data_IF_165222646552
#
_entry.id   IF_165222646552
#
_cell.length_a   1.000
_cell.length_b   1.000
_cell.length_c   1.000
_cell.angle_alpha   90.00
_cell.angle_beta   90.00
_cell.angle_gamma   90.00
#
_symmetry.space_group_name_H-M   'P 1'
#
loop_
_entity.id
_entity.type
_entity.pdbx_description
1 polymer ?
#
# COMPACT_ATOMS: atom_id res chain seq x y z
N UNK A 1 0.59 19.86 1.58
CA UNK A 1 -0.16 18.71 1.40
C UNK A 1 0.65 17.62 1.22
N UNK A 2 0.86 16.53 1.65
CA UNK A 2 1.30 14.63 1.81
C UNK A 2 0.60 13.80 1.65
N UNK A 3 1.63 13.28 1.22
CA UNK A 3 0.73 11.32 1.72
C UNK A 3 2.11 10.83 2.68
N UNK A 4 1.60 10.22 3.66
CA UNK A 4 2.21 10.03 4.71
C UNK A 4 2.29 8.18 4.93
N UNK A 5 2.96 7.39 5.36
CA UNK A 5 2.79 6.01 5.00
C UNK A 5 3.31 5.50 6.60
N UNK A 6 2.40 4.71 7.31
CA UNK A 6 2.50 4.41 8.96
C UNK A 6 3.25 3.52 9.04
N UNK A 7 4.00 2.43 8.52
CA UNK A 7 4.58 1.19 9.22
C UNK A 7 4.84 0.90 10.49
N UNK A 8 4.17 -0.02 11.43
CA UNK A 8 4.46 -0.42 12.41
C UNK A 8 4.51 -1.97 12.66
N UNK A 9 5.38 -2.11 14.01
CA UNK A 9 5.41 -3.84 15.00
C UNK A 9 3.93 -3.82 15.41
N UNK A 10 3.60 -4.48 15.90
CA UNK A 10 2.32 -5.29 16.44
C UNK A 10 2.05 -4.82 17.90
N UNK A 11 0.97 -4.03 18.22
CA UNK A 11 1.32 -2.90 19.33
C UNK A 11 2.18 -1.83 19.93
N UNK A 12 2.58 -1.41 18.56
CA UNK A 12 3.82 -0.50 18.81
C UNK A 12 3.53 0.78 18.50
N UNK A 13 1.88 1.23 18.51
CA UNK A 13 1.06 2.79 19.05
C UNK A 13 1.35 3.05 17.48
N UNK A 14 1.84 2.36 16.15
CA UNK A 14 1.78 2.91 15.44
C UNK A 14 -0.24 3.12 14.27
N UNK A 15 -1.12 2.76 14.82
CA UNK A 15 -2.23 3.33 14.63
C UNK A 15 -2.81 4.47 15.18
N UNK A 16 -2.33 4.71 16.78
CA UNK A 16 -2.72 5.99 17.48
C UNK A 16 -2.39 6.74 16.97
N UNK A 17 -0.29 6.88 16.64
CA UNK A 17 -0.01 7.76 16.03
C UNK A 17 -0.43 8.34 14.37
N UNK A 18 -0.42 7.17 13.54
CA UNK A 18 -1.88 7.80 12.49
C UNK A 18 -2.82 8.70 12.58
N UNK A 19 -3.42 7.98 13.32
CA UNK A 19 -4.76 8.83 13.79
C UNK A 19 -4.89 10.33 14.65
N UNK A 20 -3.49 10.30 14.91
CA UNK A 20 -2.98 11.65 15.68
C UNK A 20 -2.67 12.73 14.80
N UNK A 21 -1.70 12.00 13.73
CA UNK A 21 -1.28 12.74 12.55
C UNK A 21 -2.52 13.29 11.73
N UNK A 22 -3.39 12.34 11.25
CA UNK A 22 -4.05 12.34 10.41
C UNK A 22 -5.44 13.85 11.17
N UNK A 23 -5.85 13.44 12.39
CA UNK A 23 -6.07 14.73 13.24
C UNK A 23 -5.52 16.08 12.86
N UNK A 24 -4.40 16.08 13.79
CA UNK A 24 -3.66 17.56 13.22
C UNK A 24 -3.65 17.97 12.11
N UNK A 25 -3.54 16.87 11.06
CA UNK A 25 -3.52 17.87 9.43
C UNK A 25 -4.68 17.94 9.21
N UNK A 26 -5.63 17.31 9.32
CA UNK A 26 -6.69 17.48 8.42
C UNK A 26 -6.95 16.62 7.54
N UNK A 27 -6.26 15.43 7.46
CA UNK A 27 -6.05 14.36 6.54
C UNK A 27 -6.96 13.02 6.96
N UNK A 28 -7.19 12.48 5.72
CA UNK A 28 -7.67 10.97 5.36
C UNK A 28 -6.79 9.91 6.31
N UNK A 29 -7.64 9.45 7.11
CA UNK A 29 -6.77 8.06 7.75
C UNK A 29 -7.74 7.09 7.22
N UNK A 30 -6.30 6.23 6.67
CA UNK A 30 -7.14 4.88 5.68
C UNK A 30 -6.02 3.85 6.38
N UNK A 31 -6.97 2.66 6.45
CA UNK A 31 -5.93 1.28 6.65
C UNK A 31 -6.42 -0.10 5.65
N UNK A 32 -7.54 -0.89 6.57
CA UNK A 32 -8.21 -1.93 6.18
C UNK A 32 -8.58 -1.73 5.08
N UNK A 33 -9.62 -0.54 5.19
CA UNK A 33 -10.59 -0.02 3.80
C UNK A 33 -9.88 -0.22 2.22
N UNK A 34 -8.97 -0.02 1.73
CA UNK A 34 -8.20 -0.38 0.80
C UNK A 34 -8.56 -1.97 0.18
N UNK A 35 -8.50 -2.57 1.34
CA UNK A 35 -8.51 -3.95 0.74
C UNK A 35 -9.83 -4.51 0.24
N UNK A 36 -10.93 -3.91 1.33
CA UNK A 36 -12.35 -4.04 1.03
C UNK A 36 -13.03 -3.58 -0.22
N UNK A 37 -12.24 -1.86 -0.54
CA UNK A 37 -12.50 -1.42 -1.84
C UNK A 37 -11.73 -2.02 -3.23
N UNK A 38 -10.56 -2.51 -2.88
CA UNK A 38 -10.08 -3.66 -3.98
C UNK A 38 -10.80 -4.42 -4.21
N UNK A 39 -11.41 -5.12 -3.09
CA UNK A 39 -12.10 -6.46 -3.28
C UNK A 39 -13.69 -5.87 -3.98
N UNK A 40 -14.34 -5.30 -3.28
CA UNK A 40 -15.63 -4.51 -4.61
C UNK A 40 -15.34 -4.08 -5.98
N UNK A 41 -14.22 -3.46 -6.20
CA UNK A 41 -14.11 -2.45 -7.35
C UNK A 41 -13.47 -4.05 -8.58
N UNK A 42 -12.41 -4.66 -8.17
CA UNK A 42 -12.41 -5.28 -9.14
C UNK A 42 -12.77 -7.00 -9.01
N UNK A 43 -14.27 -7.27 -8.32
CA UNK A 43 -14.99 -8.27 -8.28
C UNK A 43 -14.46 -9.70 -7.26
N UNK A 44 -13.71 -9.24 -6.17
CA UNK A 44 -12.76 -10.25 -5.56
C UNK A 44 -13.56 -10.69 -4.19
N UNK A 45 -13.54 -11.79 -3.84
CA UNK A 45 -14.01 -12.14 -2.47
C UNK A 45 -13.22 -12.09 -1.88
N UNK A 46 -13.44 -11.11 -0.52
CA UNK A 46 -12.41 -10.84 0.51
C UNK A 46 -11.45 -11.94 1.05
N UNK A 47 -12.55 -13.32 1.06
CA UNK A 47 -11.94 -14.70 1.29
C UNK A 47 -10.46 -14.59 0.58
N UNK A 48 -10.49 -14.41 -0.72
CA UNK A 48 -9.55 -14.96 -1.40
C UNK A 48 -8.64 -13.92 -1.53
N UNK A 49 -8.77 -12.66 -1.35
CA UNK A 49 -7.87 -11.74 -1.12
C UNK A 49 -6.94 -12.13 -0.42
N UNK A 50 -7.56 -11.84 0.76
CA UNK A 50 -7.23 -12.43 2.44
C UNK A 50 -5.59 -13.48 2.40
N UNK A 51 -6.71 -14.67 2.20
CA UNK A 51 -5.88 -15.94 1.74
C UNK A 51 -4.60 -15.90 1.04
N UNK A 52 -4.93 -15.69 -0.27
CA UNK A 52 -3.79 -15.04 -0.98
C UNK A 52 -2.71 -14.54 -0.63
N UNK A 53 -2.76 -13.28 0.18
CA UNK A 53 -1.97 -12.29 0.50
C UNK A 53 -1.54 -13.34 2.08
N UNK A 54 -2.37 -14.20 3.17
CA UNK A 54 -1.62 -15.15 4.08
C UNK A 54 -0.97 -16.26 3.56
N UNK A 55 -1.32 -17.17 2.52
CA UNK A 55 -0.47 -18.43 2.01
C UNK A 55 0.94 -17.75 2.12
N UNK A 56 1.10 -19.39 2.64
CA UNK A 56 2.82 -19.49 2.77
C UNK A 56 2.97 -19.18 1.01
N UNK A 57 4.23 -18.53 0.42
CA UNK A 57 5.03 -18.24 -0.69
C UNK A 57 5.37 -20.17 -0.99
N UNK A 58 5.05 -20.91 -2.05
CA UNK A 58 4.98 -21.82 -2.71
C UNK A 58 5.65 -21.94 -3.71
N UNK A 59 6.25 -23.28 -4.40
CA UNK A 59 7.12 -23.18 -5.90
C UNK A 59 5.98 -23.10 -6.58
N UNK A 60 4.53 -22.84 -6.24
CA UNK A 60 3.47 -23.27 -7.12
C UNK A 60 3.09 -21.89 -7.75
N UNK A 61 3.86 -21.95 -9.22
CA UNK A 61 3.82 -20.17 -10.11
C UNK A 61 2.05 -19.81 -9.84
N UNK A 62 1.21 -20.45 -9.78
CA UNK A 62 -0.06 -19.90 -9.90
C UNK A 62 -0.50 -19.46 -8.68
N UNK A 63 -0.35 -19.33 -7.56
CA UNK A 63 -0.16 -18.82 -6.34
C UNK A 63 0.79 -17.98 -6.58
N UNK A 64 1.57 -17.46 -6.83
CA UNK A 64 2.08 -16.53 -6.79
C UNK A 64 1.59 -15.48 -8.28
N UNK A 65 1.24 -15.82 -9.23
CA UNK A 65 0.75 -14.94 -10.20
C UNK A 65 -0.66 -14.77 -9.64
N UNK A 66 -1.44 -14.94 -8.64
CA UNK A 66 -2.74 -14.55 -8.12
C UNK A 66 -2.53 -13.31 -7.14
N UNK A 67 -1.22 -13.74 -5.94
CA UNK A 67 -0.84 -12.94 -5.35
C UNK A 67 -0.58 -11.08 -5.88
N UNK A 68 0.22 -11.42 -7.45
CA UNK A 68 0.72 -10.20 -7.69
C UNK A 68 -0.78 -9.82 -8.35
N UNK A 69 -1.08 -10.44 -8.88
CA UNK A 69 -2.52 -9.66 -9.51
C UNK A 69 -3.11 -8.86 -7.94
N UNK A 70 -3.00 -9.58 -6.85
CA UNK A 70 -3.89 -8.92 -6.27
C UNK A 70 -3.32 -7.89 -5.79
N UNK A 71 -1.95 -8.01 -5.48
CA UNK A 71 -1.28 -6.51 -4.78
C UNK A 71 -1.56 -5.77 -6.06
N UNK A 72 -1.87 -5.79 -7.61
CA UNK A 72 -1.81 -4.93 -8.45
C UNK A 72 -2.76 -4.36 -8.04
N UNK A 73 -4.14 -4.96 -7.70
CA UNK A 73 -5.31 -4.39 -7.05
C UNK A 73 -5.60 -3.24 -5.75
N UNK A 74 -4.95 -3.47 -4.96
CA UNK A 74 -4.56 -3.10 -3.62
C UNK A 74 -3.45 -2.18 -4.24
N UNK A 75 -2.70 -1.80 -5.11
CA UNK A 75 -2.02 -0.84 -5.53
C UNK A 75 -2.73 0.42 -5.91
N UNK A 76 -3.66 0.11 -6.90
CA UNK A 76 -4.73 0.54 -7.87
C UNK A 76 -5.49 1.77 -6.82
N UNK A 77 -5.91 0.80 -5.67
CA UNK A 77 -6.69 1.43 -4.62
C UNK A 77 -5.61 2.60 -3.81
N UNK A 78 -5.20 2.29 -3.43
CA UNK A 78 -4.42 2.75 -2.33
C UNK A 78 -3.58 4.12 -3.52
N UNK A 79 -3.38 3.83 -4.82
CA UNK A 79 -2.86 5.03 -5.22
C UNK A 79 -4.51 5.83 -5.69
N UNK A 80 -5.66 5.44 -5.68
CA UNK A 80 -6.82 6.19 -5.31
C UNK A 80 -7.02 7.06 -4.63
N UNK A 81 -6.38 7.18 -3.52
CA UNK A 81 -6.75 7.76 -2.10
C UNK A 81 -5.05 8.86 -2.40
N UNK A 82 -4.31 8.25 -2.64
CA UNK A 82 -2.88 9.08 -2.49
C UNK A 82 -3.02 10.12 -3.49
N UNK A 83 -3.56 10.16 -4.47
CA UNK A 83 -3.78 11.10 -5.85
C UNK A 83 -3.42 12.37 -5.58
N UNK A 84 -4.39 12.58 -4.57
CA UNK A 84 -5.29 14.65 -4.48
C UNK A 84 -4.11 14.61 -2.97
N UNK A 85 -2.92 13.56 -2.59
CA UNK A 85 -2.68 14.31 -1.48
C UNK A 85 -3.38 14.25 -0.18
N UNK A 86 -2.79 14.38 1.10
CA UNK A 86 -4.12 14.49 2.23
C UNK A 86 -4.43 13.15 2.71
N UNK A 87 -3.54 12.17 2.86
CA UNK A 87 -3.41 11.05 3.25
C UNK A 87 -2.48 10.65 4.28
N UNK A 88 -3.40 9.65 5.74
CA UNK A 88 -2.08 9.05 6.05
C UNK A 88 -2.78 7.64 6.20
N UNK A 89 -1.87 6.82 5.54
CA UNK A 89 -2.14 5.65 5.32
C UNK A 89 -1.09 4.21 6.47
N UNK A 90 -1.70 3.90 7.23
CA UNK A 90 -1.38 2.80 7.84
C UNK A 90 -1.35 1.53 7.94
N UNK A 91 -2.10 0.81 7.22
CA UNK A 91 -2.23 -0.52 6.07
C UNK A 91 -1.34 -1.34 6.10
N UNK A 92 -1.49 -2.45 5.27
CA UNK A 92 -0.29 -3.66 5.02
C UNK A 92 0.89 -2.09 3.81
N UNK A 93 2.38 -3.07 4.28
CA UNK A 93 3.22 -2.47 3.13
C UNK A 93 3.26 -1.06 2.23
N UNK A 94 2.68 -0.06 3.13
CA UNK A 94 2.20 1.17 1.81
C UNK A 94 3.50 1.80 1.42
N UNK A 95 4.38 1.52 2.97
CA UNK A 95 5.80 2.08 2.02
C UNK A 95 6.60 1.55 0.40
N UNK A 96 5.90 0.04 0.75
CA UNK A 96 6.69 -0.87 -0.38
C UNK A 96 5.92 -0.48 -1.70
N UNK A 97 3.98 -0.39 -1.16
CA UNK A 97 3.26 -0.19 -2.21
C UNK A 97 3.20 0.83 -3.14
N UNK A 98 4.37 2.13 -2.33
CA UNK A 98 3.95 3.21 -2.77
C UNK A 98 5.55 3.74 -2.89
N UNK A 99 6.68 2.66 -3.22
CA UNK A 99 8.21 3.01 -2.85
C UNK A 99 8.24 4.00 -4.19
N UNK A 100 7.69 3.75 -5.55
CA UNK A 100 7.99 4.64 -6.60
C UNK A 100 7.57 6.27 -6.79
N UNK A 101 6.53 6.05 -5.89
CA UNK A 101 5.28 7.19 -5.81
C UNK A 101 6.02 8.44 -5.03
N UNK A 102 5.80 9.50 -5.58
CA UNK A 102 6.90 11.09 -5.25
C UNK A 102 5.97 11.55 -3.96
N UNK A 103 7.07 12.17 -3.47
CA UNK A 103 6.07 12.57 -2.30
C UNK A 103 5.43 12.24 -0.83
N UNK A 104 5.78 10.79 -1.21
CA UNK A 104 5.85 9.91 0.25
C UNK A 104 6.40 10.06 1.01
N UNK A 105 5.51 10.44 2.40
CA UNK A 105 6.40 10.06 3.83
C UNK A 105 6.32 8.70 3.86
N UNK A 106 7.49 8.16 4.28
CA UNK A 106 7.33 6.85 5.19
C UNK A 106 8.24 7.19 6.83
N UNK A 107 7.00 6.62 7.12
CA UNK A 107 7.71 6.59 8.88
C UNK A 107 7.22 4.95 9.22
N UNK A 108 8.64 5.06 10.29
CA UNK A 108 8.06 3.18 10.86
C UNK A 108 8.13 3.71 12.40
N UNK A 109 7.04 3.16 12.86
CA UNK A 109 6.86 3.31 14.65
C UNK A 109 7.63 1.56 14.92
N UNK A 110 8.62 2.42 16.11
CA UNK A 110 8.86 1.13 16.88
C UNK A 110 8.61 1.50 18.61
N UNK A 111 8.34 -0.17 18.86
CA UNK A 111 8.57 0.11 21.05
C UNK A 111 9.07 -0.76 21.34
N UNK A 112 9.68 -1.18 22.23
CA UNK A 112 10.53 -1.82 22.89
C UNK A 112 9.44 -3.35 23.01
N UNK A 113 9.87 -4.39 23.82
CA UNK A 113 8.88 -5.48 23.53
C UNK A 113 7.66 -5.58 25.22
N UNK A 114 8.47 -4.67 26.21
CA UNK A 114 7.10 -4.40 27.23
C UNK A 114 5.97 -3.67 26.73
N UNK A 115 6.54 -2.42 26.48
CA UNK A 115 5.30 -1.62 25.92
C UNK A 115 4.13 -2.35 25.08
N UNK A 116 4.62 -3.25 24.20
CA UNK A 116 3.89 -3.53 23.13
C UNK A 116 3.34 -4.89 23.55
N UNK A 117 3.71 -5.72 24.64
CA UNK A 117 3.03 -6.57 26.19
C UNK A 117 1.82 -6.11 26.40
N UNK A 118 2.32 -4.86 27.17
CA UNK A 118 0.99 -3.82 28.10
C UNK A 118 0.55 -3.71 26.70
N UNK A 119 0.65 -2.86 26.37
CA UNK A 119 -0.89 -2.59 24.81
C UNK A 119 -1.60 -3.92 24.43
N UNK A 120 -1.01 -5.21 23.99
CA UNK A 120 -1.60 -6.08 23.99
C UNK A 120 -2.45 -6.73 25.08
N UNK A 121 -1.92 -6.82 26.38
CA UNK A 121 -3.01 -7.04 27.06
C UNK A 121 -4.05 -6.29 27.92
N UNK A 122 -3.70 -4.90 27.56
CA UNK A 122 -4.89 -3.74 27.64
C UNK A 122 -5.66 -4.66 26.59
N UNK A 123 -5.36 -3.98 25.47
CA UNK A 123 -6.78 -4.35 24.28
C UNK A 123 -7.20 -5.90 24.05
N UNK A 124 -6.99 -6.72 24.09
CA UNK A 124 -7.17 -8.27 23.70
C UNK A 124 -7.05 -9.50 24.90
N UNK A 125 -6.80 -8.57 26.30
CA UNK A 125 -7.24 -9.41 27.43
C UNK A 125 -6.28 -10.60 27.59
N UNK A 126 -4.96 -10.34 26.89
CA UNK A 126 -4.29 -11.56 26.83
C UNK A 126 -3.45 -11.74 28.30
N UNK A 127 -2.99 -12.97 28.33
CA UNK A 127 -1.84 -13.10 29.72
C UNK A 127 -0.58 -12.64 28.74
N UNK A 128 0.34 -12.42 29.62
CA UNK A 128 1.91 -12.22 29.37
C UNK A 128 2.36 -12.59 28.30
N UNK A 129 2.49 -14.29 28.36
CA UNK A 129 2.80 -15.42 27.82
C UNK A 129 1.99 -15.43 26.15
N UNK A 130 0.77 -15.31 26.48
CA UNK A 130 0.08 -15.37 25.06
C UNK A 130 -0.23 -13.81 24.49
N UNK A 131 0.45 -12.50 24.69
CA UNK A 131 0.92 -11.27 23.93
C UNK A 131 1.92 -11.20 23.45
N UNK A 132 3.02 -12.50 24.18
CA UNK A 132 4.64 -12.09 23.38
C UNK A 132 4.93 -13.47 22.02
N UNK A 133 3.58 -14.30 22.62
CA UNK A 133 3.40 -15.11 21.36
C UNK A 133 2.64 -14.51 20.11
N UNK A 134 1.88 -14.03 20.69
CA UNK A 134 0.95 -12.87 19.43
C UNK A 134 1.92 -12.51 18.71
N UNK A 135 2.51 -11.15 19.64
CA UNK A 135 3.63 -10.56 18.99
C UNK A 135 4.68 -10.98 17.99
N UNK A 136 5.06 -12.01 18.18
CA UNK A 136 6.52 -12.63 17.95
C UNK A 136 5.83 -13.58 16.88
N UNK A 137 4.69 -13.81 16.29
CA UNK A 137 3.78 -14.40 15.63
C UNK A 137 3.31 -13.33 14.06
N UNK A 138 3.03 -12.63 14.89
CA UNK A 138 2.48 -11.47 14.20
C UNK A 138 3.88 -10.50 13.34
N UNK A 139 5.17 -10.58 13.59
CA UNK A 139 5.79 -9.80 13.53
C UNK A 139 6.76 -10.87 12.10
N UNK A 140 6.73 -11.94 12.52
CA UNK A 140 7.47 -13.13 11.48
C UNK A 140 6.94 -13.09 10.46
N UNK A 141 5.54 -13.30 10.70
CA UNK A 141 4.52 -12.92 9.62
C UNK A 141 4.83 -11.85 8.26
N UNK A 142 4.71 -11.01 8.96
CA UNK A 142 5.16 -9.20 8.54
C UNK A 142 6.48 -9.25 7.83
N UNK A 143 7.73 -9.89 8.45
CA UNK A 143 9.04 -10.05 8.11
C UNK A 143 9.08 -10.93 6.54
N UNK A 144 8.86 -12.28 6.54
CA UNK A 144 8.33 -13.01 5.83
C UNK A 144 7.68 -12.57 4.81
N UNK A 145 6.48 -12.08 4.63
CA UNK A 145 5.93 -11.63 4.00
C UNK A 145 6.49 -10.82 2.87
N UNK A 146 6.82 -9.43 4.35
CA UNK A 146 7.96 -8.07 2.87
C UNK A 146 8.89 -8.96 1.97
N UNK A 147 8.94 -10.11 2.70
CA UNK A 147 10.71 -10.44 2.06
C UNK A 147 10.40 -11.25 0.96
N UNK A 148 9.07 -12.01 0.81
CA UNK A 148 8.32 -12.58 -0.36
C UNK A 148 7.97 -11.70 -1.30
N UNK A 149 7.06 -11.01 -0.90
CA UNK A 149 6.32 -10.19 -2.31
C UNK A 149 7.30 -9.23 -2.59
N UNK A 150 8.27 -8.33 -2.16
CA UNK A 150 8.97 -7.10 -2.37
C UNK A 150 10.60 -7.20 -2.11
N UNK A 151 11.22 -8.50 -1.68
CA UNK A 151 12.38 -9.00 -1.89
C UNK A 151 13.37 -7.62 -0.88
N UNK A 152 12.75 -7.16 0.15
CA UNK A 152 12.73 -6.50 0.94
C UNK A 152 12.82 -6.69 2.59
N UNK A 153 13.43 -6.30 3.46
CA UNK A 153 13.89 -6.74 4.73
C UNK A 153 12.54 -5.32 5.19
N UNK A 154 11.54 -5.93 6.04
CA UNK A 154 10.67 -5.01 6.93
C UNK A 154 11.88 -3.74 7.59
N UNK A 155 13.01 -4.71 8.08
CA UNK A 155 13.36 -4.24 9.44
C UNK A 155 14.94 -3.18 8.79
N UNK A 156 14.53 -3.37 7.56
CA UNK A 156 15.95 -2.09 7.07
C UNK A 156 15.44 -0.95 7.01
N UNK A 157 16.00 0.07 7.66
CA UNK A 157 15.57 1.41 8.28
C UNK A 157 15.86 2.86 7.18
N UNK A 158 16.08 2.02 5.91
CA UNK A 158 16.59 2.45 4.28
C UNK A 158 14.80 2.78 3.52
N UNK A 159 14.63 1.82 3.92
CA UNK A 159 13.49 1.76 3.33
C UNK A 159 12.29 3.14 4.23
N UNK A 160 12.48 4.07 4.96
CA UNK A 160 11.63 4.56 5.83
C UNK A 160 12.49 6.43 5.80
N UNK A 161 11.90 7.32 5.72
CA UNK A 161 12.09 8.34 5.90
C UNK A 161 12.23 9.11 7.40
N UNK A 162 11.64 8.76 8.42
CA UNK A 162 11.40 9.07 10.10
C UNK A 162 11.49 7.41 10.16
N UNK A 163 11.87 7.46 11.32
CA UNK A 163 11.96 6.22 12.72
C UNK A 163 11.03 7.04 13.95
N UNK A 164 10.22 6.43 14.06
CA UNK A 164 9.84 6.80 15.62
C UNK A 164 9.59 5.85 16.91
N UNK A 165 10.03 5.73 17.62
CA UNK A 165 10.68 4.95 18.69
C UNK A 165 9.74 5.37 20.01
N UNK A 166 8.39 4.77 20.40
CA UNK A 166 7.52 5.48 21.42
C UNK A 166 7.69 4.71 22.91
N UNK A 167 8.78 4.12 23.23
CA UNK A 167 9.57 3.22 24.55
C UNK A 167 9.68 4.80 25.38
N UNK A 168 10.21 5.86 24.75
CA UNK A 168 10.78 7.06 25.51
C UNK A 168 10.05 8.25 25.83
N UNK A 169 8.72 8.51 24.40
CA UNK A 169 8.57 9.62 24.20
C UNK A 169 6.79 9.59 23.83
N UNK A 170 5.88 10.91 24.59
CA UNK A 170 4.42 10.57 24.51
C UNK A 170 3.91 10.25 23.25
N UNK A 171 2.36 10.35 22.65
CA UNK A 171 2.40 10.25 21.64
C UNK A 171 2.18 11.18 20.92
N UNK A 172 1.78 12.94 21.56
CA UNK A 172 1.72 13.75 21.18
C UNK A 172 3.16 14.25 20.95
N UNK A 173 4.16 14.20 21.56
CA UNK A 173 5.81 14.48 20.78
C UNK A 173 5.72 13.72 19.73
N UNK A 174 5.37 12.72 19.69
CA UNK A 174 5.51 11.73 18.63
C UNK A 174 4.51 12.25 17.17
N UNK A 175 3.66 12.47 17.43
CA UNK A 175 2.67 13.30 16.51
C UNK A 175 3.14 14.80 15.97
N UNK A 176 3.70 15.60 17.24
CA UNK A 176 4.31 16.43 16.60
C UNK A 176 5.29 16.72 15.66
N UNK A 177 6.34 15.50 15.97
CA UNK A 177 7.73 15.11 14.97
C UNK A 177 7.06 14.82 13.68
N UNK A 178 6.33 14.07 13.72
CA UNK A 178 5.54 13.71 12.50
C UNK A 178 5.52 14.63 11.19
N UNK A 179 4.17 15.20 12.20
CA UNK A 179 3.62 16.18 11.38
C UNK A 179 4.97 17.86 11.07
N UNK A 180 5.47 18.05 12.13
CA UNK A 180 6.75 18.67 11.39
C UNK A 180 7.44 17.95 10.73
N UNK A 181 7.77 16.70 10.07
CA UNK A 181 8.52 16.22 9.30
C UNK A 181 7.84 15.89 7.87
N UNK A 182 6.58 16.04 8.43
CA UNK A 182 5.04 16.15 6.56
C UNK A 182 5.39 17.13 6.01
N UNK A 183 5.72 18.34 6.97
CA UNK A 183 5.61 19.93 6.73
C UNK A 183 6.30 20.79 5.68
N UNK A 184 8.00 19.58 6.05
CA UNK A 184 8.89 19.74 4.86
C UNK A 184 8.88 19.57 3.72
N UNK A 185 9.56 20.77 2.81
CA UNK A 185 9.36 20.74 1.28
C UNK A 185 9.53 19.30 0.54
N UNK A 186 10.43 18.75 1.20
CA UNK A 186 10.41 17.35 0.40
C UNK A 186 9.35 16.55 0.10
N UNK A 187 8.75 16.79 1.28
CA UNK A 187 6.98 15.98 0.92
C UNK A 187 6.08 16.87 0.47
N UNK A 188 5.97 18.19 0.32
CA UNK A 188 5.45 19.37 -0.28
C UNK A 188 4.66 18.73 -1.69
N UNK A 189 3.29 18.78 -1.75
CA UNK A 189 2.74 18.36 -3.22
C UNK A 189 3.04 19.95 -4.04
N UNK A 190 3.37 19.45 -5.44
CA UNK A 190 3.82 20.11 -6.36
C UNK A 190 2.71 19.95 -7.32
N UNK A 191 2.31 20.84 -8.16
CA UNK A 191 1.76 20.45 -9.40
C UNK A 191 1.85 19.39 -10.06
N UNK A 192 3.30 18.99 -10.44
CA UNK A 192 3.89 18.20 -10.85
C UNK A 192 4.17 16.59 -9.97
N UNK A 193 4.01 16.71 -8.91
CA UNK A 193 3.96 15.63 -8.16
C UNK A 193 2.61 15.13 -8.17
N UNK A 194 1.54 15.94 -7.90
CA UNK A 194 0.03 15.60 -8.11
C UNK A 194 0.05 15.09 -9.63
N UNK A 195 -0.04 15.51 -11.02
CA UNK A 195 -0.15 15.24 -11.84
C UNK A 195 0.68 13.50 -12.02
N UNK A 196 1.86 13.53 -11.26
CA UNK A 196 2.51 12.92 -12.14
C UNK A 196 1.73 10.94 -10.74
N UNK A 197 1.58 11.63 -9.51
CA UNK A 197 0.51 10.65 -8.80
C UNK A 197 -1.21 10.24 -9.73
N UNK A 198 -1.33 11.22 -10.41
CA UNK A 198 -2.64 11.16 -11.31
C UNK A 198 -2.90 9.89 -11.76
N UNK A 199 -1.31 10.59 -12.83
CA UNK A 199 -1.00 9.46 -13.65
C UNK A 199 -0.60 8.04 -13.57
N UNK A 200 0.22 7.64 -12.37
CA UNK A 200 0.49 6.15 -12.02
C UNK A 200 -0.91 5.39 -11.43
N UNK A 201 -1.77 6.51 -10.58
CA UNK A 201 -3.17 5.99 -10.89
C UNK A 201 -4.24 5.54 -11.77
N UNK A 202 -4.01 6.65 -12.21
CA UNK A 202 -4.76 6.15 -13.79
C UNK A 202 -4.07 4.48 -14.70
N UNK A 203 -2.71 4.70 -15.07
CA UNK A 203 -2.31 3.50 -15.31
C UNK A 203 -2.34 2.67 -14.55
N UNK A 204 -2.47 2.22 -13.23
CA UNK A 204 -2.11 1.32 -12.14
C UNK A 204 -4.16 0.79 -12.18
N UNK A 205 -5.20 1.52 -12.35
CA UNK A 205 -6.54 1.05 -12.49
C UNK A 205 -6.89 0.43 -13.49
N UNK A 206 -6.42 1.16 -14.79
CA UNK A 206 -6.29 0.36 -16.13
C UNK A 206 -5.85 -1.38 -16.28
N UNK A 207 -4.82 -0.98 -15.63
CA UNK A 207 -3.88 -2.24 -15.69
C UNK A 207 -4.74 -2.95 -15.08
N UNK A 208 -5.48 -2.58 -13.55
CA UNK A 208 -6.05 -3.64 -13.02
C UNK A 208 -7.27 -4.01 -13.41
N UNK A 209 -8.10 -2.99 -13.83
CA UNK A 209 -9.66 -3.52 -15.33
C UNK A 209 -8.78 -4.69 -16.22
N UNK A 210 -7.62 -4.55 -16.84
CA UNK A 210 -7.43 -5.38 -17.40
C UNK A 210 -7.32 -6.73 -17.41
N UNK A 211 -6.79 -6.57 -16.21
CA UNK A 211 -6.48 -8.37 -15.54
C UNK A 211 -7.68 -8.71 -15.00
N UNK A 212 -8.62 -8.05 -13.92
CA UNK A 212 -9.41 -8.45 -13.69
C UNK A 212 -10.00 -9.25 -14.96
N UNK A 213 -10.48 -8.64 -15.84
CA UNK A 213 -11.35 -8.71 -17.44
C UNK A 213 -10.88 -9.84 -18.09
N UNK A 214 -9.86 -9.11 -18.55
CA UNK A 214 -9.17 -9.77 -19.79
C UNK A 214 -8.30 -11.14 -19.07
N UNK A 215 -8.42 -11.39 -17.95
CA UNK A 215 -7.29 -12.64 -17.00
C UNK A 215 -6.05 -12.44 -17.67
N UNK A 216 -5.81 -11.54 -18.23
CA UNK A 216 -4.37 -11.31 -18.60
C UNK A 216 -2.94 -11.38 -17.38
N UNK A 217 -2.01 -11.93 -17.19
CA UNK A 217 -0.93 -12.07 -16.22
C UNK A 217 -0.34 -10.95 -16.01
N UNK A 218 -0.12 -10.79 -14.90
CA UNK A 218 0.81 -9.62 -14.36
C UNK A 218 2.33 -9.92 -14.94
N UNK A 219 2.73 -8.70 -15.27
CA UNK A 219 4.16 -9.11 -15.87
C UNK A 219 4.02 -9.51 -17.65
N UNK A 220 3.48 -9.45 -18.38
CA UNK A 220 3.12 -9.57 -19.53
C UNK A 220 2.58 -8.23 -20.22
N UNK A 221 1.48 -7.33 -19.22
CA UNK A 221 1.42 -5.89 -19.74
C UNK A 221 2.03 -4.81 -19.04
N UNK A 222 2.22 -3.76 -19.64
CA UNK A 222 2.67 -2.66 -18.82
C UNK A 222 2.10 -1.84 -19.55
N UNK A 223 1.64 -0.73 -18.49
CA UNK A 223 0.57 0.52 -18.70
C UNK A 223 0.54 1.55 -18.28
N UNK A 224 1.33 2.76 -18.86
CA UNK A 224 1.49 4.09 -18.48
C UNK A 224 0.66 5.61 -19.10
N UNK A 225 0.33 6.06 -18.15
CA UNK A 225 -0.31 7.35 -18.27
C UNK A 225 0.43 8.69 -18.72
N UNK A 226 -0.47 8.99 -19.46
CA UNK A 226 0.47 10.78 -19.18
C UNK A 226 -1.42 11.52 -19.49
N UNK A 227 -1.75 11.84 -18.58
CA UNK A 227 -3.04 12.68 -18.21
C UNK A 227 -4.47 11.40 -18.89
N UNK A 228 -4.80 11.88 -19.84
CA UNK A 228 -5.78 11.11 -20.23
C UNK A 228 -5.64 9.80 -21.07
N UNK A 229 -4.33 9.72 -21.75
CA UNK A 229 -3.96 8.90 -22.65
C UNK A 229 -2.97 8.13 -21.95
N UNK A 230 -3.40 6.64 -22.66
CA UNK A 230 -2.78 5.20 -21.72
C UNK A 230 -2.00 4.50 -22.83
N UNK A 231 -1.18 4.15 -22.64
CA UNK A 231 -0.04 3.22 -23.34
C UNK A 231 0.29 2.09 -22.70
N UNK A 232 -0.43 1.24 -23.64
CA UNK A 232 -0.23 -0.25 -23.61
C UNK A 232 1.05 -0.89 -24.38
N UNK A 233 1.53 -1.65 -23.55
CA UNK A 233 3.01 -1.90 -23.99
C UNK A 233 3.49 -3.43 -23.34
N UNK A 234 4.62 -4.28 -23.93
CA UNK A 234 4.57 -5.40 -23.56
C UNK A 234 4.07 -6.55 -23.91
N UNK A 235 4.53 -8.12 -23.72
CA UNK A 235 4.39 -9.59 -24.16
C UNK A 235 2.74 -9.82 -23.62
N UNK A 236 1.85 -9.20 -24.39
CA UNK A 236 0.33 -9.76 -24.34
C UNK A 236 0.32 -10.13 -25.57
N UNK A 237 -0.62 -11.41 -24.87
CA UNK A 237 -0.45 -13.20 -25.92
C UNK A 237 -0.96 -13.26 -26.77
N UNK A 238 -2.14 -12.42 -27.59
CA UNK A 238 -2.74 -13.12 -29.16
C UNK A 238 -3.25 -11.64 -28.88
N UNK A 239 -3.57 -11.49 -30.76
CA UNK A 239 -3.89 -9.94 -30.87
C UNK A 239 -5.45 -9.86 -30.31
N UNK A 240 -6.18 -11.07 -30.35
CA UNK A 240 -7.23 -10.99 -29.70
C UNK A 240 -7.50 -10.39 -28.00
N UNK A 241 -6.32 -10.59 -27.12
CA UNK A 241 -5.87 -10.48 -26.32
C UNK A 241 -5.64 -8.84 -26.04
N UNK A 242 -4.79 -8.57 -27.33
CA UNK A 242 -4.87 -6.90 -27.19
C UNK A 242 -5.44 -6.39 -27.41
N UNK A 243 -7.17 -6.64 -28.33
CA UNK A 243 -7.59 -5.72 -29.12
C UNK A 243 -8.92 -5.99 -27.41
N UNK A 244 -8.69 -6.77 -26.77
CA UNK A 244 -9.32 -6.98 -25.45
C UNK A 244 -8.83 -6.31 -24.59
N UNK A 245 -7.67 -5.86 -24.40
CA UNK A 245 -7.14 -4.98 -22.92
C UNK A 245 -7.76 -3.67 -23.54
N UNK A 246 -7.41 -3.16 -25.62
CA UNK A 246 -7.87 -1.90 -25.42
C UNK A 246 -8.79 -1.43 -25.23
N UNK A 247 -9.94 -2.42 -25.83
CA UNK A 247 -11.16 -2.09 -25.33
C UNK A 247 -11.58 -1.88 -24.16
N UNK A 248 -11.05 -2.93 -23.06
CA UNK A 248 -11.39 -2.47 -21.56
C UNK A 248 -10.54 -0.85 -21.07
N UNK A 249 -9.54 -0.55 -21.69
CA UNK A 249 -8.16 0.34 -21.38
C UNK A 249 -9.59 1.33 -21.80
N UNK A 250 -10.02 1.40 -22.99
CA UNK A 250 -10.93 2.63 -23.33
C UNK A 250 -12.68 2.89 -22.73
N UNK A 251 -12.71 2.01 -21.90
CA UNK A 251 -13.95 1.96 -20.66
C UNK A 251 -13.62 2.53 -19.62
N UNK A 252 -12.62 2.63 -19.22
CA UNK A 252 -11.82 2.87 -18.15
C UNK A 252 -12.09 4.65 -17.84
N UNK A 253 -13.10 5.09 -16.79
CA UNK A 253 -13.52 6.58 -16.50
C UNK A 253 -11.99 7.14 -16.93
N UNK A 254 -12.16 8.63 -17.56
CA UNK A 254 -10.81 9.64 -17.79
C UNK A 254 -10.06 9.09 -18.34
N UNK A 255 -10.30 7.67 -18.80
CA UNK A 255 -9.09 7.22 -20.42
C UNK A 255 -9.85 7.91 -21.98
N UNK A 256 -9.34 9.10 -22.37
CA UNK A 256 -9.72 9.63 -23.84
C UNK A 256 -9.17 9.09 -25.19
N UNK A 257 -7.60 8.21 -24.96
CA UNK A 257 -6.78 8.01 -25.98
C UNK A 257 -6.28 6.44 -25.59
N UNK A 258 -6.31 5.60 -26.62
CA UNK A 258 -4.92 4.43 -26.02
C UNK A 258 -4.42 4.25 -26.90
N UNK A 259 -2.93 3.44 -26.62
CA UNK A 259 -2.29 3.74 -27.96
C UNK A 259 -1.41 2.49 -27.61
N UNK A 260 -1.62 1.15 -28.71
CA UNK A 260 -0.64 0.06 -28.07
C UNK A 260 0.57 -0.02 -28.61
N UNK A 261 1.98 -0.15 -28.59
CA UNK A 261 2.88 -0.59 -28.76
C UNK A 261 3.43 -1.86 -29.33
#
# INVERSE_FOLDING_TARGET
>A
MSVITISRGTFSGGKELAECVAGKLGYQCVSQEILQEAAREYGISMDRLTHALASKPGFIENVNRERARYLTFITAELLKYAKDGDLVYHGMAGHLLLHDVPGIMRVRVIADMEYRIKAAMERHRFSRHQAIQFIKKADARRIKWTKILYNADWLDIKLYDLLINLEHQSMDAACGVACAAAASPEFEDTPEILKNRHDLWVAADVKSHIMAEAGIQNGKLDVTADGSTITLSGKIGSVVDREKARSIACHVPGVTQVISS
#
